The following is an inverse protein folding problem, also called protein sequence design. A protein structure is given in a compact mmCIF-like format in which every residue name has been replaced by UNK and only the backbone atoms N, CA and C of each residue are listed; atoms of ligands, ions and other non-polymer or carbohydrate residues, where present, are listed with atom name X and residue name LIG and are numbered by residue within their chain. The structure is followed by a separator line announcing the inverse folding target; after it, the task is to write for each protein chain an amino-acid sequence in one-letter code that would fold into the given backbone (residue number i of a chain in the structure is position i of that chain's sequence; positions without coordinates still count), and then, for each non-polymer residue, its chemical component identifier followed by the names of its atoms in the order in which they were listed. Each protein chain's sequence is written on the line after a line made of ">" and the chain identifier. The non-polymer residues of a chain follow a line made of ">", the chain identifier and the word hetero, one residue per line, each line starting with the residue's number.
data_IF_082560025568
#
_entry.id   IF_082560025568
#
_cell.length_a   1.000
_cell.length_b   1.000
_cell.length_c   1.000
_cell.angle_alpha   90.00
_cell.angle_beta   90.00
_cell.angle_gamma   90.00
#
_symmetry.space_group_name_H-M   'P 1'
#
loop_
_entity.id
_entity.type
_entity.pdbx_description
1 polymer ?
#
# COMPACT_ATOMS: atom_id res chain seq x y z
N UNK A 1 -32.99 9.94 -6.56
CA UNK A 1 -32.72 9.27 -7.90
C UNK A 1 -31.53 10.22 -9.05
N UNK A 2 -32.43 10.38 -10.16
CA UNK A 2 -31.59 10.97 -11.60
C UNK A 2 -31.63 12.17 -10.92
N UNK A 3 -32.56 12.87 -10.84
CA UNK A 3 -32.30 14.81 -10.81
C UNK A 3 -30.92 14.95 -8.95
N UNK A 4 -31.38 14.19 -8.61
CA UNK A 4 -30.20 13.55 -7.36
C UNK A 4 -29.10 14.08 -7.74
N UNK A 5 -28.33 12.87 -8.83
CA UNK A 5 -27.28 12.61 -9.25
C UNK A 5 -27.23 13.87 -10.34
N UNK A 6 -27.99 13.97 -10.98
CA UNK A 6 -27.84 15.34 -12.03
C UNK A 6 -27.11 17.14 -11.24
N UNK A 7 -27.76 17.18 -10.02
CA UNK A 7 -27.94 18.10 -9.14
C UNK A 7 -26.27 17.85 -8.59
N UNK A 8 -26.21 16.69 -8.55
CA UNK A 8 -24.55 16.39 -7.67
C UNK A 8 -23.70 16.85 -8.74
N UNK A 9 -23.76 16.20 -9.86
CA UNK A 9 -23.05 16.68 -10.92
C UNK A 9 -22.43 17.99 -11.72
N UNK A 10 -23.64 18.98 -11.15
CA UNK A 10 -23.67 20.35 -11.25
C UNK A 10 -22.86 21.09 -10.18
N UNK A 11 -23.30 20.14 -9.10
CA UNK A 11 -22.69 21.03 -7.71
C UNK A 11 -21.26 20.94 -8.02
N UNK A 12 -21.09 20.07 -8.61
CA UNK A 12 -19.28 19.16 -8.29
C UNK A 12 -18.67 19.96 -9.37
N UNK A 13 -19.28 20.21 -11.15
CA UNK A 13 -18.46 20.94 -11.56
C UNK A 13 -18.68 22.75 -11.34
N UNK A 14 -19.20 23.06 -10.41
CA UNK A 14 -19.04 24.40 -10.29
C UNK A 14 -18.01 24.47 -9.17
N UNK A 15 -18.19 23.66 -8.27
CA UNK A 15 -16.65 23.28 -7.33
C UNK A 15 -15.62 22.76 -7.48
N UNK A 16 -15.37 22.19 -8.54
CA UNK A 16 -14.00 21.48 -8.95
C UNK A 16 -13.73 21.96 -10.19
N UNK A 17 -12.26 22.28 -10.27
CA UNK A 17 -11.28 22.51 -11.47
C UNK A 17 -10.49 21.43 -11.90
N UNK A 18 -10.80 20.76 -13.66
CA UNK A 18 -9.97 20.06 -13.67
C UNK A 18 -8.90 20.52 -14.30
N UNK A 19 -7.77 19.79 -13.97
CA UNK A 19 -6.39 20.99 -14.36
C UNK A 19 -5.98 18.88 -14.93
N UNK A 20 -4.53 19.43 -15.64
CA UNK A 20 -2.97 19.00 -15.88
C UNK A 20 -2.49 19.09 -14.93
N UNK A 21 -1.78 18.26 -14.31
CA UNK A 21 -0.56 17.94 -13.12
C UNK A 21 0.74 19.20 -13.35
N UNK A 22 0.86 19.43 -14.95
CA UNK A 22 1.64 20.52 -15.02
C UNK A 22 1.14 21.95 -14.89
N UNK A 23 0.01 21.99 -14.96
CA UNK A 23 -0.75 23.56 -14.51
C UNK A 23 -0.72 23.90 -12.84
N UNK A 24 -0.10 22.80 -12.09
CA UNK A 24 -0.49 23.12 -10.59
C UNK A 24 1.16 23.01 -10.35
N UNK A 25 1.11 24.23 -9.38
CA UNK A 25 2.52 24.36 -8.64
C UNK A 25 2.61 24.60 -7.16
N UNK A 26 2.91 23.63 -6.57
CA UNK A 26 2.94 23.15 -5.05
C UNK A 26 4.51 22.63 -4.91
N UNK A 27 4.98 23.33 -3.32
CA UNK A 27 6.39 23.01 -2.93
C UNK A 27 6.40 21.43 -2.43
N UNK A 28 5.10 20.36 -2.60
CA UNK A 28 5.46 19.00 -2.36
C UNK A 28 3.80 18.40 -2.99
N UNK A 29 4.09 17.72 -3.24
CA UNK A 29 3.23 16.57 -4.10
C UNK A 29 2.90 15.46 -3.14
N UNK A 30 2.03 14.83 -2.95
CA UNK A 30 1.29 13.45 -2.27
C UNK A 30 0.56 12.96 -3.08
N UNK A 31 0.91 11.49 -3.48
CA UNK A 31 0.36 10.39 -3.92
C UNK A 31 -0.08 9.50 -3.07
N UNK A 32 -1.21 9.14 -2.47
CA UNK A 32 -1.81 8.05 -2.10
C UNK A 32 -1.94 6.87 -3.06
N UNK A 33 -1.43 5.70 -2.88
CA UNK A 33 -2.62 4.95 -3.46
C UNK A 33 -3.04 3.89 -2.50
N UNK A 34 -4.30 3.14 -3.15
CA UNK A 34 -5.39 2.44 -2.20
C UNK A 34 -5.10 0.99 -1.98
N UNK A 35 -4.26 0.35 -2.26
CA UNK A 35 -4.08 -1.10 -2.32
C UNK A 35 -2.60 -0.93 -1.95
N UNK A 36 -2.56 -2.65 -1.20
CA UNK A 36 -1.11 -2.83 -0.85
C UNK A 36 -0.36 -3.70 -2.17
N UNK A 37 1.23 -3.62 -2.06
CA UNK A 37 1.63 -4.51 -3.22
C UNK A 37 1.43 -5.70 -3.27
N UNK A 38 1.19 -6.43 -2.41
CA UNK A 38 0.82 -8.09 -3.05
C UNK A 38 -0.93 -8.35 -3.65
N UNK A 39 -1.36 -7.15 -3.85
CA UNK A 39 -2.50 -7.32 -4.53
C UNK A 39 -2.27 -6.57 -6.20
N UNK A 40 -0.91 -6.25 -6.24
CA UNK A 40 -0.24 -5.67 -7.96
C UNK A 40 -1.03 -6.46 -8.72
N UNK A 41 -1.23 -6.62 -10.29
CA UNK A 41 -1.42 -6.81 -10.89
C UNK A 41 0.54 -7.53 -11.55
N UNK A 42 0.93 -8.55 -11.70
CA UNK A 42 1.79 -8.86 -12.31
C UNK A 42 1.92 -9.04 -13.73
N UNK A 43 1.05 -9.08 -14.45
CA UNK A 43 0.92 -9.84 -15.58
C UNK A 43 0.28 -11.32 -15.72
N UNK A 44 0.63 -12.10 -14.60
CA UNK A 44 0.07 -13.12 -14.27
C UNK A 44 -1.28 -13.51 -13.85
N UNK A 45 -1.76 -14.34 -15.07
CA UNK A 45 -3.50 -14.91 -14.57
C UNK A 45 -3.91 -14.98 -12.75
N UNK A 46 -3.70 -13.81 -11.66
CA UNK A 46 -4.30 -14.29 -10.53
C UNK A 46 -5.24 -13.60 -10.22
N UNK A 47 -6.64 -14.49 -10.37
CA UNK A 47 -7.90 -13.94 -10.07
C UNK A 47 -8.06 -12.82 -8.87
N UNK A 48 -7.66 -13.02 -7.83
CA UNK A 48 -7.60 -12.38 -6.83
C UNK A 48 -6.87 -11.16 -6.68
N UNK A 49 -5.89 -10.70 -7.70
CA UNK A 49 -5.19 -9.56 -7.68
C UNK A 49 -6.32 -8.11 -8.34
N UNK A 50 -5.53 -6.92 -7.78
CA UNK A 50 -6.57 -6.12 -8.32
C UNK A 50 -5.79 -5.62 -9.92
N UNK A 51 -7.12 -5.40 -10.90
CA UNK A 51 -6.42 -5.30 -12.22
C UNK A 51 -5.51 -3.68 -12.62
N UNK A 52 -4.36 -3.52 -11.51
CA UNK A 52 -4.16 -2.62 -11.81
C UNK A 52 -2.84 -2.36 -11.23
N UNK A 53 -1.73 -1.56 -11.13
CA UNK A 53 -0.75 -1.56 -10.57
C UNK A 53 -0.24 -0.90 -9.21
N UNK A 54 -0.69 -1.16 -8.08
CA UNK A 54 -0.93 -0.96 -6.91
C UNK A 54 0.32 -0.14 -6.23
N UNK A 55 1.75 -0.13 -6.90
CA UNK A 55 2.47 0.62 -6.04
C UNK A 55 2.70 1.83 -6.99
N UNK A 56 3.98 2.57 -7.15
CA UNK A 56 5.02 4.07 -7.56
C UNK A 56 4.51 4.18 -8.60
N UNK A 57 4.18 3.01 -9.55
CA UNK A 57 4.60 3.07 -11.25
C UNK A 57 3.80 4.07 -11.81
N UNK A 58 2.48 4.22 -11.80
CA UNK A 58 1.70 5.53 -12.03
C UNK A 58 1.95 7.01 -11.45
N UNK A 59 2.29 7.10 -10.09
CA UNK A 59 2.87 8.35 -9.38
C UNK A 59 4.47 8.74 -10.30
N UNK A 60 5.24 7.91 -10.40
CA UNK A 60 6.26 8.12 -11.23
C UNK A 60 6.20 8.52 -12.73
N UNK A 61 4.92 7.95 -13.16
CA UNK A 61 4.70 8.65 -14.97
C UNK A 61 3.80 9.74 -14.62
N UNK A 62 3.23 9.94 -13.81
CA UNK A 62 2.79 11.48 -13.46
C UNK A 62 3.47 12.39 -13.13
N UNK A 63 4.93 12.25 -12.16
CA UNK A 63 6.27 12.91 -11.87
C UNK A 63 6.83 13.53 -13.40
N UNK A 64 6.80 12.57 -14.32
CA UNK A 64 7.55 13.36 -15.77
C UNK A 64 7.07 14.19 -16.23
N UNK A 65 5.96 14.65 -16.04
CA UNK A 65 4.98 15.57 -16.28
C UNK A 65 5.88 17.21 -15.49
N UNK A 66 6.14 16.88 -14.37
CA UNK A 66 6.43 17.98 -13.52
C UNK A 66 7.91 18.17 -13.70
N UNK A 67 8.37 19.33 -13.88
CA UNK A 67 9.04 19.99 -14.50
C UNK A 67 10.70 20.15 -13.29
N UNK A 68 9.93 20.41 -12.20
CA UNK A 68 10.65 21.04 -10.99
C UNK A 68 10.68 19.82 -9.82
N UNK A 69 10.97 18.37 -10.31
CA UNK A 69 10.83 17.60 -9.26
C UNK A 69 12.13 17.37 -8.99
N UNK A 70 12.58 17.70 -7.75
CA UNK A 70 13.99 17.52 -6.99
C UNK A 70 14.61 16.39 -6.13
N UNK A 71 13.41 15.65 -5.71
CA UNK A 71 13.33 14.52 -5.00
C UNK A 71 12.09 13.84 -4.87
N UNK A 72 12.55 12.42 -5.03
CA UNK A 72 10.79 11.51 -5.13
C UNK A 72 11.21 10.43 -3.94
N UNK A 73 10.42 10.26 -2.51
CA UNK A 73 10.63 9.51 -1.65
C UNK A 73 9.27 8.59 -1.51
N UNK A 74 9.77 7.59 -1.62
CA UNK A 74 8.39 6.23 -1.33
C UNK A 74 8.36 6.01 -0.19
N UNK A 75 7.19 6.34 0.39
CA UNK A 75 6.49 5.93 1.72
C UNK A 75 6.21 4.49 1.44
N UNK A 76 6.15 3.39 1.96
CA UNK A 76 5.84 2.12 2.26
C UNK A 76 5.30 1.61 3.39
N UNK A 77 3.97 1.67 3.64
CA UNK A 77 2.98 1.61 4.98
C UNK A 77 2.72 0.18 4.87
N UNK A 78 2.91 -0.18 6.28
CA UNK A 78 2.81 -2.02 6.81
C UNK A 78 2.22 -2.18 8.58
N UNK A 79 1.33 -3.10 8.10
CA UNK A 79 1.77 -3.52 9.44
C UNK A 79 2.66 -4.64 9.80
N UNK A 80 3.03 -4.71 11.31
CA UNK A 80 3.93 -6.32 11.49
C UNK A 80 3.51 -7.68 11.10
N UNK A 81 2.10 -8.23 10.56
CA UNK A 81 1.65 -8.64 10.03
C UNK A 81 0.29 -8.66 9.12
N UNK A 82 0.32 -9.59 8.14
CA UNK A 82 -0.33 -9.39 6.82
C UNK A 82 -2.16 -9.63 7.65
N UNK A 83 -2.61 -8.85 6.36
CA UNK A 83 -3.99 -8.99 6.72
C UNK A 83 -4.69 -8.72 5.43
N UNK A 84 -5.25 -9.87 4.95
CA UNK A 84 -6.55 -9.54 3.49
C UNK A 84 -7.67 -9.90 4.05
N UNK A 85 -8.70 -9.16 3.44
CA UNK A 85 -10.13 -9.20 2.93
C UNK A 85 -10.42 -9.94 1.66
N UNK A 86 -11.44 -11.17 1.98
CA UNK A 86 -11.57 -12.02 0.33
C UNK A 86 -10.45 -13.35 -0.02
N UNK A 87 -10.87 -13.52 -0.84
CA UNK A 87 -9.91 -14.96 -1.59
C UNK A 87 -8.76 -14.50 -2.03
N UNK A 88 -8.16 -15.65 -2.36
CA UNK A 88 -6.92 -16.18 -2.89
C UNK A 88 -5.77 -16.65 -1.59
N UNK A 89 -4.54 -16.54 -2.41
CA UNK A 89 -3.33 -16.73 -1.14
C UNK A 89 -2.88 -15.52 -0.25
N UNK A 90 -2.68 -16.84 0.58
CA UNK A 90 -2.25 -15.75 1.84
C UNK A 90 -0.77 -16.26 2.74
N UNK A 91 0.21 -15.82 2.58
CA UNK A 91 1.45 -16.50 2.95
C UNK A 91 1.87 -16.69 4.89
N UNK A 92 1.67 -18.28 5.29
CA UNK A 92 1.44 -18.24 6.43
C UNK A 92 0.36 -17.89 7.54
N UNK A 93 -1.02 -17.88 6.45
CA UNK A 93 -2.47 -17.74 7.33
C UNK A 93 -2.20 -18.28 8.61
N UNK A 94 -2.47 -17.50 9.33
CA UNK A 94 -2.96 -17.50 10.69
C UNK A 94 -4.23 -17.14 11.72
N UNK A 95 -4.94 -18.05 12.81
CA UNK A 95 -5.55 -17.17 13.89
C UNK A 95 -5.03 -16.33 14.18
N UNK A 96 -5.05 -14.48 14.17
CA UNK A 96 -5.18 -13.96 14.67
C UNK A 96 -3.88 -13.93 15.99
N UNK A 97 -4.79 -14.50 17.59
CA UNK A 97 -4.09 -14.94 18.97
C UNK A 97 -2.74 -15.66 18.70
N UNK A 98 -2.50 -16.28 17.11
CA UNK A 98 -1.27 -16.90 17.35
C UNK A 98 -0.15 -16.13 16.27
N UNK A 99 -0.46 -14.79 15.66
CA UNK A 99 0.41 -13.43 15.47
C UNK A 99 0.99 -13.24 16.71
N UNK A 100 0.29 -12.68 17.95
CA UNK A 100 0.12 -12.06 18.74
C UNK A 100 -0.86 -11.66 19.44
N UNK A 101 -1.15 -12.04 21.06
CA UNK A 101 -1.77 -11.36 22.01
C UNK A 101 -2.97 -10.48 21.64
N UNK A 102 -2.05 -9.37 21.20
CA UNK A 102 -2.45 -8.03 21.09
C UNK A 102 -2.94 -7.45 19.75
N UNK A 103 -3.25 -7.85 18.69
CA UNK A 103 -3.85 -8.14 17.57
C UNK A 103 -5.25 -8.35 17.75
N UNK A 104 -5.70 -6.59 17.83
CA UNK A 104 -7.36 -6.70 17.79
C UNK A 104 -8.08 -7.19 16.42
N UNK A 105 -9.26 -7.64 16.65
CA UNK A 105 -10.27 -7.87 15.87
C UNK A 105 -10.98 -6.75 14.62
N UNK A 106 -10.71 -6.32 13.53
CA UNK A 106 -10.91 -5.55 12.93
C UNK A 106 -12.34 -5.21 12.86
N UNK A 107 -12.75 -3.61 13.49
CA UNK A 107 -14.18 -3.44 13.54
C UNK A 107 -15.09 -3.35 12.58
N UNK A 108 -14.06 -2.94 11.62
CA UNK A 108 -14.84 -2.08 10.15
C UNK A 108 -14.43 -3.17 9.38
N UNK A 109 -13.81 -4.53 9.00
CA UNK A 109 -14.12 -5.61 7.86
C UNK A 109 -14.31 -6.21 8.17
N UNK A 110 -15.87 -6.82 8.50
CA UNK A 110 -16.48 -7.84 8.72
C UNK A 110 -16.86 -8.44 7.62
N UNK A 111 -17.16 -10.28 8.57
CA UNK A 111 -17.68 -10.87 7.10
C UNK A 111 -18.61 -9.99 6.46
N UNK A 112 -18.77 -10.59 4.91
CA UNK A 112 -19.98 -10.56 4.20
C UNK A 112 -19.74 -11.09 3.05
N UNK A 113 -20.91 -11.54 2.45
CA UNK A 113 -21.13 -12.74 1.08
C UNK A 113 -19.72 -12.27 -0.02
N UNK A 114 -19.66 -11.35 -0.42
CA UNK A 114 -18.77 -11.09 -1.35
C UNK A 114 -17.48 -11.26 -0.78
N UNK A 115 -17.03 -10.89 -0.26
CA UNK A 115 -15.60 -11.13 0.53
C UNK A 115 -15.25 -11.93 1.58
N UNK A 116 -16.20 -12.56 2.21
CA UNK A 116 -15.81 -13.75 2.90
C UNK A 116 -15.57 -13.04 4.23
N UNK A 117 -14.05 -13.35 4.96
CA UNK A 117 -13.93 -13.67 6.35
C UNK A 117 -12.27 -12.72 6.12
N UNK A 118 -12.41 -11.70 7.17
CA UNK A 118 -11.10 -11.18 7.18
C UNK A 118 -9.97 -11.81 7.87
N UNK A 119 -8.87 -11.76 7.55
CA UNK A 119 -7.84 -13.07 7.78
C UNK A 119 -6.82 -12.40 7.91
N UNK A 120 -5.92 -13.26 8.58
CA UNK A 120 -4.59 -12.78 8.92
C UNK A 120 -3.37 -13.74 8.98
N UNK A 121 -2.06 -13.43 8.81
CA UNK A 121 -1.30 -14.00 8.32
C UNK A 121 0.07 -13.25 9.13
N UNK A 122 1.12 -14.07 9.33
CA UNK A 122 2.65 -13.72 9.67
C UNK A 122 2.93 -13.03 8.36
N UNK A 123 3.73 -11.73 8.40
CA UNK A 123 4.36 -11.35 7.68
C UNK A 123 5.56 -11.89 7.17
N UNK A 124 6.17 -12.35 6.35
CA UNK A 124 7.29 -12.44 5.00
C UNK A 124 8.43 -11.05 5.39
N UNK A 125 9.07 -10.42 5.93
CA UNK A 125 10.07 -9.36 5.94
C UNK A 125 11.00 -9.45 4.47
N UNK A 126 11.41 -10.76 4.09
CA UNK A 126 12.24 -11.18 3.37
C UNK A 126 11.37 -10.65 1.62
N UNK A 127 10.38 -10.94 1.85
CA UNK A 127 9.36 -11.31 0.64
C UNK A 127 8.60 -9.66 0.39
N UNK A 128 8.78 -9.04 1.80
CA UNK A 128 8.20 -7.90 1.78
C UNK A 128 9.51 -6.86 0.74
N UNK A 129 10.08 -6.44 1.61
CA UNK A 129 11.61 -6.20 1.58
C UNK A 129 11.64 -6.45 -0.37
N UNK A 130 11.92 -7.99 -0.89
CA UNK A 130 11.99 -7.61 -2.53
C UNK A 130 11.24 -6.89 -3.37
N UNK A 131 10.05 -7.39 -3.08
CA UNK A 131 8.74 -6.17 -3.50
C UNK A 131 8.92 -4.80 -3.25
N UNK A 132 9.12 -4.16 -2.33
CA UNK A 132 9.15 -3.13 -2.30
C UNK A 132 10.75 -2.57 -3.10
N UNK A 133 11.90 -3.16 -2.84
CA UNK A 133 12.75 -2.72 -3.84
C UNK A 133 12.59 -2.88 -5.60
N UNK A 134 11.83 -4.02 -5.97
CA UNK A 134 11.29 -4.44 -7.26
C UNK A 134 10.28 -3.22 -7.86
N UNK A 135 9.37 -2.68 -6.65
CA UNK A 135 8.58 -1.47 -7.09
C UNK A 135 9.03 -0.27 -6.58
N UNK A 136 10.31 0.17 -6.29
CA UNK A 136 10.78 1.50 -5.51
C UNK A 136 11.91 2.12 -6.79
N UNK A 137 12.08 1.37 -7.53
CA UNK A 137 12.92 1.27 -8.81
C UNK A 137 13.59 2.57 -9.06
N UNK A 138 14.76 2.45 -8.05
CA UNK A 138 15.40 3.68 -7.68
C UNK A 138 15.57 4.91 -6.67
N UNK A 139 14.21 4.44 -6.08
CA UNK A 139 13.92 6.18 -5.66
C UNK A 139 14.16 6.21 -4.44
N UNK A 140 14.27 6.89 -3.44
CA UNK A 140 14.52 7.20 -1.87
C UNK A 140 12.94 6.15 -1.47
N UNK A 141 13.50 4.94 -0.38
CA UNK A 141 12.48 4.21 0.36
C UNK A 141 12.33 4.72 1.82
N UNK A 142 11.23 4.99 2.41
CA UNK A 142 11.05 4.79 3.95
C UNK A 142 10.02 4.06 4.17
N UNK A 143 10.16 3.04 4.86
CA UNK A 143 9.13 2.60 5.16
C UNK A 143 8.55 2.44 6.76
N UNK A 144 7.03 2.68 7.04
CA UNK A 144 6.44 2.81 8.01
C UNK A 144 5.78 1.45 8.42
N UNK A 145 6.23 1.29 10.02
CA UNK A 145 5.12 0.22 10.35
C UNK A 145 4.42 1.30 11.28
N UNK A 146 3.15 0.59 11.11
CA UNK A 146 2.23 0.42 12.13
C UNK A 146 1.82 -0.29 13.02
N UNK A 147 0.70 -0.22 13.83
CA UNK A 147 -0.14 -1.30 14.75
C UNK A 147 1.24 -2.08 15.75
N UNK A 148 2.16 -1.38 15.85
CA UNK A 148 3.41 -1.76 16.66
C UNK A 148 2.84 -2.43 18.04
N UNK A 149 2.11 -1.71 18.64
CA UNK A 149 1.10 -1.47 19.91
C UNK A 149 0.73 -3.19 20.22
N UNK A 150 0.43 -3.52 18.68
CA UNK A 150 -0.57 -4.94 18.78
C UNK A 150 1.05 -6.72 18.85
N UNK A 151 2.20 -5.73 19.20
CA UNK A 151 2.79 -6.83 19.15
C UNK A 151 3.81 -6.99 20.22
N UNK A 152 3.45 -8.64 20.85
CA UNK A 152 4.29 -9.21 21.54
C UNK A 152 5.83 -8.67 21.93
N UNK A 153 6.27 -9.15 20.70
CA UNK A 153 7.51 -9.20 20.51
C UNK A 153 8.36 -8.12 18.84
N UNK A 154 7.46 -6.96 19.30
CA UNK A 154 8.26 -6.10 18.67
C UNK A 154 9.82 -5.67 18.19
N UNK A 155 10.79 -5.99 19.28
CA UNK A 155 12.04 -6.10 19.27
C UNK A 155 12.78 -7.28 17.97
N UNK A 156 11.93 -7.91 18.40
CA UNK A 156 12.19 -9.59 16.70
C UNK A 156 12.12 -9.19 15.43
N UNK A 157 10.92 -8.55 15.22
CA UNK A 157 10.10 -7.80 14.30
C UNK A 157 11.45 -6.56 13.34
N UNK A 158 11.77 -5.68 14.38
CA UNK A 158 12.65 -4.95 14.15
C UNK A 158 14.22 -5.50 13.77
N UNK A 159 14.83 -6.41 14.88
CA UNK A 159 15.45 -6.80 14.23
C UNK A 159 16.05 -7.73 13.09
N UNK A 160 14.38 -8.11 12.46
CA UNK A 160 14.52 -8.89 11.31
C UNK A 160 14.64 -7.52 10.15
N UNK A 161 14.45 -6.40 10.28
CA UNK A 161 14.65 -5.08 9.20
C UNK A 161 15.96 -4.84 9.36
N UNK A 162 16.51 -5.05 10.62
CA UNK A 162 18.23 -3.86 10.38
C UNK A 162 18.69 -4.75 10.01
N UNK A 163 18.59 -6.33 9.98
CA UNK A 163 19.87 -7.05 8.99
C UNK A 163 19.57 -7.66 7.60
N UNK A 164 18.30 -6.34 7.43
CA UNK A 164 18.02 -6.22 5.72
C UNK A 164 18.98 -4.95 5.03
N UNK A 165 19.08 -3.67 6.45
CA UNK A 165 19.66 -2.88 5.67
C UNK A 165 21.07 -3.10 5.26
N UNK A 166 21.94 -3.92 5.37
CA UNK A 166 22.99 -4.06 5.10
C UNK A 166 23.64 -4.65 3.55
N UNK A 167 22.70 -3.66 2.70
CA UNK A 167 22.95 -4.31 1.53
C UNK A 167 22.79 -2.85 1.07
N UNK A 168 24.13 -2.16 0.60
CA UNK A 168 24.58 -0.82 -0.21
C UNK A 168 24.51 -1.49 -1.38
N UNK A 169 23.47 -1.65 -2.23
CA UNK A 169 23.16 -1.46 -3.50
C UNK A 169 24.07 -0.14 -4.25
N UNK A 170 25.19 -0.07 -4.94
CA UNK A 170 25.79 0.96 -5.49
C UNK A 170 24.89 1.04 -6.30
N UNK A 171 23.96 2.33 -6.21
CA UNK A 171 23.66 3.17 -7.86
C UNK A 171 24.41 3.40 -8.39
N UNK A 172 23.80 2.34 -9.67
CA UNK A 172 24.55 3.10 -10.94
C UNK A 172 23.43 3.27 -11.93
#
# INVERSE_FOLDING_TARGET
>A
GRLHFINDCEFMKNKTIVSSIDKMYYDNYIFENGQGLLLCDTGKDTPDTTPSNTGIKYSLELLKDLKHVEEVTAHYVTRPYLTRHGDGEMEDQRRRHYISSGVQEDRTNHFNECQGEFRYGNLDIHSLKTRILQDARGVKIELEVTHCDEMDRLNEFKRGFETVNTYDSPLV
#
